data_IF_619498411035
#
_entry.id   IF_619498411035
#
_cell.length_a   1.000
_cell.length_b   1.000
_cell.length_c   1.000
_cell.angle_alpha   90.00
_cell.angle_beta   90.00
_cell.angle_gamma   90.00
#
_symmetry.space_group_name_H-M   'P 1'
#
loop_
_entity.id
_entity.type
_entity.pdbx_description
1 polymer ?
#
# COMPACT_ATOMS: atom_id res chain seq x y z
N UNK A 1 15.52 11.62 18.12
CA UNK A 1 15.35 10.30 17.15
C UNK A 1 15.83 11.22 15.78
N UNK A 2 16.63 10.34 14.73
CA UNK A 2 16.33 11.00 13.67
C UNK A 2 15.48 10.87 12.38
N UNK A 3 14.94 12.17 11.46
CA UNK A 3 13.64 11.73 11.26
C UNK A 3 13.72 10.89 10.13
N UNK A 4 12.65 10.31 9.87
CA UNK A 4 12.90 8.72 9.22
C UNK A 4 11.75 9.87 8.09
N UNK A 5 12.63 9.99 6.72
CA UNK A 5 12.01 9.88 5.64
C UNK A 5 12.09 8.28 4.72
N UNK A 6 10.58 8.76 4.12
CA UNK A 6 10.31 7.88 2.92
C UNK A 6 10.56 7.56 1.56
N UNK A 7 10.58 8.63 1.31
CA UNK A 7 11.32 8.80 -0.16
C UNK A 7 12.66 7.99 -0.31
N UNK A 8 12.60 7.33 -1.39
CA UNK A 8 13.77 6.34 -2.08
C UNK A 8 13.54 6.87 -3.08
N UNK A 9 14.72 6.04 -3.95
CA UNK A 9 14.72 5.05 -5.21
C UNK A 9 15.65 4.51 -5.69
N UNK A 10 15.22 3.97 -6.57
CA UNK A 10 16.56 2.61 -7.27
C UNK A 10 18.31 2.91 -7.27
N UNK A 11 18.44 3.72 -7.02
CA UNK A 11 20.24 4.37 -7.43
C UNK A 11 20.50 4.38 -5.74
N UNK A 12 19.26 4.75 -4.74
CA UNK A 12 19.69 4.79 -3.41
C UNK A 12 19.29 3.52 -2.86
N UNK A 13 18.59 2.37 -3.03
CA UNK A 13 18.90 1.17 -2.55
C UNK A 13 20.30 0.28 -2.68
N UNK A 14 19.80 0.08 -1.07
CA UNK A 14 20.45 -0.98 0.11
C UNK A 14 20.38 -2.49 -0.27
N UNK A 15 19.38 -2.61 0.25
CA UNK A 15 18.89 -3.79 0.31
C UNK A 15 18.24 -4.68 -0.51
N UNK A 16 17.68 -3.85 -2.14
CA UNK A 16 16.81 -4.56 -2.83
C UNK A 16 17.81 -4.49 -3.81
N UNK A 17 17.66 -5.50 -5.05
CA UNK A 17 18.04 -4.95 -6.58
C UNK A 17 17.05 -5.14 -7.20
N UNK A 18 16.67 -4.44 -8.67
CA UNK A 18 15.67 -4.52 -9.14
C UNK A 18 16.13 -4.60 -10.87
N UNK A 19 15.66 -5.57 -11.54
CA UNK A 19 15.97 -6.00 -13.07
C UNK A 19 14.82 -5.96 -13.10
N UNK A 20 15.01 -5.81 -15.10
CA UNK A 20 14.02 -6.06 -15.86
C UNK A 20 14.23 -6.78 -17.12
N UNK A 21 13.62 -7.50 -17.38
CA UNK A 21 14.17 -8.77 -18.80
C UNK A 21 12.58 -8.90 -19.33
N UNK A 22 12.42 -8.25 -20.01
CA UNK A 22 11.21 -8.37 -21.15
C UNK A 22 10.15 -7.77 -20.33
N UNK A 23 9.06 -8.75 -20.28
CA UNK A 23 7.73 -8.68 -19.41
C UNK A 23 8.10 -8.85 -17.83
N UNK A 24 8.99 -9.50 -17.17
CA UNK A 24 9.39 -9.80 -15.89
C UNK A 24 10.06 -8.86 -15.94
N UNK A 25 9.87 -8.85 -14.29
CA UNK A 25 10.55 -7.70 -13.10
C UNK A 25 10.73 -8.84 -12.33
N UNK A 26 12.24 -8.81 -11.80
CA UNK A 26 12.98 -9.50 -10.56
C UNK A 26 13.16 -8.73 -9.63
N UNK A 27 12.64 -8.71 -8.48
CA UNK A 27 13.06 -8.35 -6.92
C UNK A 27 13.88 -9.51 -6.23
N UNK A 28 15.20 -8.50 -6.02
CA UNK A 28 16.36 -10.00 -5.49
C UNK A 28 16.09 -8.77 -3.89
N UNK A 29 16.27 -9.74 -2.73
CA UNK A 29 16.12 -9.39 -1.72
C UNK A 29 17.95 -9.29 -0.97
N UNK A 30 18.32 -8.87 -1.08
CA UNK A 30 20.03 -8.21 -0.80
C UNK A 30 20.39 -7.59 0.40
N UNK A 31 19.72 -7.50 1.88
CA UNK A 31 19.99 -6.85 2.83
C UNK A 31 21.32 -6.78 3.33
N UNK A 32 21.96 -5.57 3.16
CA UNK A 32 23.05 -5.06 3.80
C UNK A 32 22.89 -5.11 5.44
N UNK A 33 23.86 -5.92 6.10
CA UNK A 33 23.79 -6.60 7.28
C UNK A 33 23.74 -4.81 8.61
N UNK A 34 25.02 -4.17 7.24
CA UNK A 34 25.66 -2.64 8.75
C UNK A 34 25.28 -1.89 8.27
N UNK A 35 23.84 -1.75 7.51
CA UNK A 35 23.24 -0.34 7.10
C UNK A 35 21.77 -0.32 7.46
N UNK A 36 21.41 -0.58 8.92
CA UNK A 36 20.01 -0.91 9.03
C UNK A 36 19.47 0.76 9.04
N UNK A 37 18.61 0.77 9.00
CA UNK A 37 17.83 2.47 9.17
C UNK A 37 18.38 3.11 10.77
N UNK A 38 18.27 2.67 11.61
CA UNK A 38 18.75 2.82 13.04
C UNK A 38 20.05 2.21 13.52
N UNK A 39 21.18 2.84 14.18
CA UNK A 39 22.16 2.55 14.50
C UNK A 39 21.59 1.45 15.93
N UNK A 40 22.40 0.32 16.44
CA UNK A 40 22.32 -0.60 17.12
C UNK A 40 21.91 -1.74 17.14
N UNK A 41 21.53 -2.09 15.66
CA UNK A 41 21.40 -3.53 15.57
C UNK A 41 22.21 -3.73 14.33
N UNK A 42 22.15 -5.36 13.47
CA UNK A 42 22.17 -5.68 12.34
C UNK A 42 21.70 -6.40 11.85
N UNK A 43 21.24 -6.41 10.71
CA UNK A 43 20.52 -6.60 9.84
C UNK A 43 20.84 -7.94 8.95
N UNK A 44 21.31 -9.36 10.01
CA UNK A 44 21.87 -10.48 9.32
C UNK A 44 20.75 -11.39 8.54
N UNK A 45 21.08 -12.38 7.96
CA UNK A 45 20.48 -13.37 7.58
C UNK A 45 19.20 -12.65 6.60
N UNK A 46 19.43 -11.97 5.66
CA UNK A 46 18.15 -11.23 4.95
C UNK A 46 16.53 -10.60 6.22
N UNK A 47 17.05 -10.57 7.64
CA UNK A 47 16.51 -10.00 8.09
C UNK A 47 16.11 -8.51 8.22
N UNK A 48 14.85 -8.12 8.11
CA UNK A 48 14.33 -6.74 7.71
C UNK A 48 14.02 -5.49 9.08
N UNK A 49 14.36 -4.30 8.82
CA UNK A 49 13.71 -3.04 9.38
C UNK A 49 12.77 -2.52 8.46
N UNK A 50 11.99 -1.41 9.09
CA UNK A 50 11.33 0.04 8.07
C UNK A 50 12.53 -0.08 7.02
N UNK A 51 13.78 0.33 6.37
CA UNK A 51 14.18 0.58 5.73
C UNK A 51 14.20 0.11 4.69
N UNK A 52 14.49 -1.10 4.83
CA UNK A 52 14.27 -2.53 3.98
C UNK A 52 12.69 -2.53 3.17
N UNK A 53 11.74 -2.20 4.48
CA UNK A 53 10.27 -2.12 3.45
C UNK A 53 10.07 -1.24 2.74
N UNK A 54 10.75 0.35 2.95
CA UNK A 54 10.73 1.25 2.79
C UNK A 54 11.12 1.72 0.72
N UNK A 55 12.23 0.54 1.19
CA UNK A 55 12.57 0.27 -0.42
C UNK A 55 11.79 -0.40 -1.26
N UNK A 56 11.20 -1.78 -0.83
CA UNK A 56 10.47 -2.44 -1.53
C UNK A 56 9.18 -2.20 -1.51
N UNK A 57 8.28 -0.70 -0.77
CA UNK A 57 7.18 0.04 -1.35
C UNK A 57 7.62 0.90 -2.44
N UNK A 58 9.08 1.27 -2.54
CA UNK A 58 9.32 1.63 -3.51
C UNK A 58 9.39 1.51 -5.03
N UNK A 59 9.97 0.21 -4.78
CA UNK A 59 10.09 -0.55 -6.07
C UNK A 59 9.18 -1.67 -6.57
N UNK A 60 8.21 -1.45 -5.87
CA UNK A 60 6.79 -2.16 -6.35
C UNK A 60 5.80 -0.76 -6.92
N UNK A 61 6.06 0.66 -6.62
CA UNK A 61 5.36 1.69 -7.07
C UNK A 61 6.30 2.19 -8.55
N UNK A 62 7.91 1.96 -8.25
CA UNK A 62 8.71 1.60 -9.99
C UNK A 62 8.04 0.66 -10.87
N UNK A 63 7.98 -0.25 -10.60
CA UNK A 63 7.19 -1.33 -11.34
C UNK A 63 5.41 -1.02 -11.79
N UNK A 64 4.89 -0.55 -11.14
CA UNK A 64 3.67 -0.18 -10.92
C UNK A 64 3.55 1.15 -12.72
N UNK A 65 4.22 2.32 -12.21
CA UNK A 65 4.66 3.39 -13.02
C UNK A 65 5.18 3.81 -14.22
N UNK A 66 6.68 3.54 -13.79
CA UNK A 66 7.87 2.68 -14.92
C UNK A 66 7.58 1.59 -15.62
N UNK A 67 7.32 0.69 -15.45
CA UNK A 67 7.20 -0.67 -16.53
C UNK A 67 5.66 -1.24 -16.63
N UNK A 68 5.48 -0.23 -17.44
CA UNK A 68 3.43 -0.51 -18.32
C UNK A 68 3.83 -2.21 -18.43
N UNK A 69 5.25 -2.42 -18.99
CA UNK A 69 5.28 -3.32 -20.32
C UNK A 69 5.27 -5.03 -19.50
N UNK A 70 5.52 -4.80 -17.99
CA UNK A 70 5.88 -6.22 -16.85
C UNK A 70 4.53 -6.58 -16.38
N UNK A 71 4.41 -7.85 -16.62
CA UNK A 71 3.71 -8.75 -16.52
C UNK A 71 4.17 -9.55 -15.62
N UNK A 72 4.98 -10.67 -14.66
CA UNK A 72 4.97 -11.24 -13.85
C UNK A 72 6.25 -10.37 -12.75
N UNK A 73 6.02 -10.59 -11.61
CA UNK A 73 7.19 -10.63 -10.77
C UNK A 73 7.67 -11.39 -9.95
N UNK A 74 9.04 -11.79 -10.30
CA UNK A 74 9.56 -12.42 -9.61
C UNK A 74 10.16 -11.85 -7.94
N UNK A 75 10.07 -12.24 -6.90
CA UNK A 75 10.35 -12.23 -5.65
C UNK A 75 11.84 -13.46 -5.41
N UNK A 76 12.40 -13.03 -5.03
CA UNK A 76 14.00 -14.06 -5.05
C UNK A 76 14.62 -13.30 -4.08
N UNK A 77 15.60 -14.19 -3.39
CA UNK A 77 16.87 -13.78 -2.66
C UNK A 77 18.22 -13.83 -3.42
N UNK A 78 19.08 -12.38 -2.97
CA UNK A 78 20.09 -12.92 -3.62
C UNK A 78 21.54 -13.58 -2.38
N UNK A 79 21.22 -14.06 -1.20
CA UNK A 79 21.80 -14.80 -0.56
C UNK A 79 21.52 -16.25 -0.34
N UNK A 80 22.80 -17.21 -0.83
CA UNK A 80 22.21 -18.53 -0.67
C UNK A 80 21.95 -19.04 0.71
N UNK A 81 20.89 -19.77 0.57
CA UNK A 81 20.31 -20.77 1.62
C UNK A 81 19.90 -20.04 2.78
N UNK A 82 19.54 -18.45 2.26
CA UNK A 82 18.51 -17.75 3.96
C UNK A 82 17.81 -16.88 2.16
N UNK A 83 16.19 -17.05 2.13
CA UNK A 83 15.68 -16.65 2.11
C UNK A 83 15.08 -14.96 2.38
N UNK A 84 14.43 -14.84 3.46
CA UNK A 84 14.58 -14.14 4.40
C UNK A 84 14.60 -15.14 5.66
N UNK A 85 14.40 -14.51 6.72
CA UNK A 85 14.55 -14.83 8.36
C UNK A 85 13.49 -13.60 9.32
N UNK A 86 12.51 -12.65 8.53
CA UNK A 86 11.60 -12.15 9.01
C UNK A 86 11.92 -10.60 9.81
N UNK A 87 11.07 -9.88 10.24
CA UNK A 87 11.13 -8.72 11.13
C UNK A 87 12.80 -8.78 11.94
N UNK A 88 13.70 -7.86 11.74
CA UNK A 88 14.91 -8.56 12.66
C UNK A 88 14.62 -7.83 14.61
N UNK A 89 14.70 -9.46 15.20
CA UNK A 89 14.07 -9.12 16.42
C UNK A 89 14.98 -8.52 16.99
N UNK A 90 16.16 -7.86 17.03
CA UNK A 90 16.55 -7.14 18.03
C UNK A 90 16.41 -5.59 17.87
N UNK A 91 16.23 -5.36 16.50
CA UNK A 91 15.38 -3.90 16.53
C UNK A 91 13.39 -3.52 16.83
N UNK A 92 13.19 -4.96 17.01
CA UNK A 92 11.70 -5.09 17.58
C UNK A 92 12.19 -5.23 18.69
N UNK A 93 13.12 -5.62 19.77
CA UNK A 93 13.13 -5.40 21.25
C UNK A 93 13.70 -4.04 21.55
N UNK A 94 14.17 -3.68 20.82
CA UNK A 94 14.75 -2.11 21.01
C UNK A 94 13.92 -1.19 21.03
N UNK A 95 12.66 -1.01 19.92
CA UNK A 95 11.90 -0.19 19.89
C UNK A 95 10.72 0.04 20.53
N UNK A 96 10.38 1.18 20.47
CA UNK A 96 9.01 1.75 21.30
C UNK A 96 7.86 0.52 20.83
N UNK A 97 6.82 0.73 21.74
CA UNK A 97 5.28 -0.06 21.83
C UNK A 97 4.95 0.88 20.06
N UNK A 98 4.96 2.29 19.95
CA UNK A 98 4.65 2.99 19.00
C UNK A 98 5.02 2.85 17.84
N UNK A 99 6.55 2.62 17.48
CA UNK A 99 7.32 2.46 16.85
C UNK A 99 6.81 1.31 15.98
N UNK A 100 6.42 0.15 16.70
CA UNK A 100 6.28 -1.26 16.45
C UNK A 100 4.94 -1.63 16.06
N UNK A 101 4.03 -0.50 16.54
CA UNK A 101 2.73 -0.59 15.83
C UNK A 101 2.77 -0.07 14.63
N UNK A 102 3.57 1.15 14.26
CA UNK A 102 3.65 1.47 12.69
C UNK A 102 3.97 0.57 11.80
N UNK A 103 5.27 0.18 12.57
CA UNK A 103 6.12 -0.39 11.51
C UNK A 103 5.30 -1.81 11.24
N UNK A 104 4.49 -2.43 11.69
CA UNK A 104 3.34 -3.30 11.46
C UNK A 104 2.81 -3.30 10.18
N UNK A 105 2.03 -1.86 10.70
CA UNK A 105 1.29 -1.03 9.91
C UNK A 105 1.65 -0.68 8.12
N UNK A 106 2.74 -0.17 8.15
CA UNK A 106 3.23 0.16 6.91
C UNK A 106 3.59 -1.61 6.50
N UNK A 107 4.73 -2.01 7.05
CA UNK A 107 4.95 -3.79 6.24
C UNK A 107 3.41 -4.47 5.78
N UNK A 108 2.24 -4.24 6.70
CA UNK A 108 0.88 -4.89 6.25
C UNK A 108 0.71 -3.90 4.81
N UNK A 109 0.35 -2.66 4.85
CA UNK A 109 0.36 -1.90 3.78
C UNK A 109 1.29 -2.26 2.26
N UNK A 110 2.83 -2.30 2.26
CA UNK A 110 3.50 -3.01 1.41
C UNK A 110 3.02 -4.04 1.01
N UNK A 111 2.58 -5.26 1.87
CA UNK A 111 2.09 -6.54 1.36
C UNK A 111 1.16 -6.75 0.72
N UNK A 112 -0.37 -5.76 1.43
CA UNK A 112 -1.55 -5.56 0.20
C UNK A 112 -0.98 -5.05 -1.11
N UNK A 113 -0.10 -4.03 -1.31
CA UNK A 113 0.32 -3.58 -2.65
C UNK A 113 0.97 -4.60 -3.42
N UNK A 114 2.05 -5.72 -3.32
CA UNK A 114 1.61 -6.83 -3.76
C UNK A 114 0.27 -7.65 -4.43
N UNK A 115 -0.37 -7.58 -3.46
CA UNK A 115 -1.68 -8.69 -3.65
C UNK A 115 -2.39 -7.45 -4.90
N UNK A 116 -2.47 -6.32 -4.69
CA UNK A 116 -3.15 -5.68 -5.25
C UNK A 116 -2.47 -5.25 -6.70
N UNK A 117 -1.30 -5.73 -7.22
CA UNK A 117 -0.62 -6.35 -8.52
C UNK A 117 -1.35 -7.22 -8.87
N UNK A 118 -1.45 -8.14 -8.43
CA UNK A 118 -2.38 -9.19 -8.90
C UNK A 118 -3.71 -8.76 -9.64
N UNK A 119 -4.57 -7.99 -8.65
CA UNK A 119 -6.32 -8.05 -7.92
C UNK A 119 -6.52 -7.30 -9.33
N UNK A 120 -5.70 -5.88 -9.38
CA UNK A 120 -6.10 -4.90 -9.50
C UNK A 120 -5.47 -4.46 -10.90
N UNK A 121 -3.90 -4.80 -10.93
CA UNK A 121 -3.06 -4.99 -12.41
C UNK A 121 -2.84 -6.05 -13.45
N UNK A 122 -3.45 -7.08 -13.02
CA UNK A 122 -3.09 -8.12 -13.88
C UNK A 122 -1.60 -8.89 -13.67
N UNK A 123 -0.67 -8.07 -12.83
CA UNK A 123 0.44 -8.68 -12.89
C UNK A 123 0.60 -9.83 -11.50
N UNK A 124 1.43 -11.00 -12.51
CA UNK A 124 1.22 -12.79 -11.63
C UNK A 124 2.61 -12.14 -10.67
N UNK A 125 2.51 -12.88 -9.66
CA UNK A 125 3.52 -12.60 -8.84
C UNK A 125 4.00 -13.81 -8.03
N UNK A 126 5.36 -14.38 -8.62
CA UNK A 126 5.80 -15.72 -8.24
C UNK A 126 7.12 -15.52 -6.91
N UNK A 127 7.02 -15.38 -5.47
CA UNK A 127 8.07 -15.70 -4.78
C UNK A 127 9.15 -17.09 -4.81
N UNK A 128 10.01 -17.10 -5.18
CA UNK A 128 11.25 -18.23 -5.34
C UNK A 128 11.87 -18.42 -4.10
N UNK A 129 11.63 -18.94 -2.85
CA UNK A 129 12.30 -19.69 -1.40
C UNK A 129 13.44 -20.38 -2.14
N UNK A 130 14.62 -19.77 -2.00
CA UNK A 130 15.64 -20.74 -2.35
C UNK A 130 16.58 -21.18 -0.84
N UNK A 131 15.75 -20.63 0.33
CA UNK A 131 16.26 -21.11 1.59
C UNK A 131 15.83 -21.17 2.99
N UNK A 132 15.84 -20.94 3.73
CA UNK A 132 15.15 -20.73 5.07
C UNK A 132 14.15 -19.84 4.78
N UNK A 133 13.43 -19.58 5.04
CA UNK A 133 11.73 -18.41 5.02
C UNK A 133 11.26 -18.41 6.61
N UNK A 134 11.25 -17.45 7.05
CA UNK A 134 10.86 -17.45 8.50
C UNK A 134 10.20 -16.32 8.67
N UNK A 135 9.12 -16.49 9.60
CA UNK A 135 8.31 -15.37 10.62
C UNK A 135 8.02 -14.54 8.94
N UNK A 136 8.23 -13.13 9.08
CA UNK A 136 8.40 -12.02 7.95
C UNK A 136 8.71 -12.46 7.01
N UNK A 137 9.47 -13.29 6.85
CA UNK A 137 10.10 -13.72 5.23
C UNK A 137 8.85 -15.10 4.67
N UNK A 138 8.17 -15.30 5.20
CA UNK A 138 7.52 -16.22 5.12
C UNK A 138 5.82 -15.51 4.64
N UNK A 139 6.00 -14.43 5.57
CA UNK A 139 4.74 -13.22 5.26
C UNK A 139 4.75 -12.45 4.17
N UNK A 140 6.02 -12.13 3.73
CA UNK A 140 6.21 -11.68 2.50
C UNK A 140 5.77 -12.78 1.37
N UNK A 141 6.31 -13.99 1.11
CA UNK A 141 6.07 -14.69 0.55
C UNK A 141 4.84 -15.01 0.67
N UNK A 142 3.90 -14.92 1.58
CA UNK A 142 2.02 -15.30 1.29
C UNK A 142 1.55 -14.17 0.50
N UNK A 143 2.58 -12.73 0.43
CA UNK A 143 1.59 -11.69 -0.35
C UNK A 143 1.29 -12.11 -1.60
N UNK A 144 2.88 -12.96 -2.29
CA UNK A 144 2.45 -13.71 -3.42
C UNK A 144 1.62 -14.52 -3.90
N UNK A 145 1.45 -14.43 -5.21
CA UNK A 145 0.47 -15.54 -5.54
C UNK A 145 0.75 -16.76 -5.56
N UNK A 146 2.01 -17.24 -6.07
CA UNK A 146 2.56 -18.58 -5.92
C UNK A 146 3.98 -18.46 -5.06
N UNK A 147 4.06 -19.46 -4.86
CA UNK A 147 5.22 -19.89 -3.75
C UNK A 147 6.12 -20.80 -4.41
N UNK A 148 7.49 -21.17 -4.49
CA UNK A 148 7.81 -22.25 -5.04
C UNK A 148 9.20 -22.30 -4.00
N UNK A 149 9.47 -23.72 -3.23
CA UNK A 149 9.96 -23.73 -2.48
C UNK A 149 11.10 -24.67 -2.80
N UNK A 150 12.45 -24.79 -2.77
CA UNK A 150 13.95 -25.34 -3.17
C UNK A 150 13.56 -26.70 -2.34
N UNK A 151 13.96 -27.43 -3.01
CA UNK A 151 14.41 -29.21 -1.78
C UNK A 151 15.44 -29.15 -2.14
N UNK A 152 16.59 -28.82 -0.81
CA UNK A 152 17.70 -28.90 -0.87
C UNK A 152 18.07 -29.69 0.43
N UNK A 153 17.07 -30.33 1.21
CA UNK A 153 16.80 -30.80 2.77
C UNK A 153 17.39 -30.09 3.97
N UNK A 154 17.33 -28.70 3.43
CA UNK A 154 17.29 -27.62 4.82
C UNK A 154 16.18 -26.25 4.56
N UNK A 155 16.16 -25.89 3.32
CA UNK A 155 14.64 -25.13 2.97
C UNK A 155 13.29 -25.25 3.91
N UNK A 156 12.60 -24.44 4.19
CA UNK A 156 11.43 -24.43 5.17
C UNK A 156 10.86 -23.35 4.94
N UNK A 157 9.80 -23.31 4.98
CA UNK A 157 8.77 -22.17 5.37
C UNK A 157 8.47 -22.19 6.90
N UNK A 158 8.44 -20.85 7.77
CA UNK A 158 7.88 -21.46 9.51
C UNK A 158 7.40 -20.02 9.55
N UNK A 159 6.52 -20.09 10.77
CA UNK A 159 5.32 -19.11 11.61
C UNK A 159 6.41 -19.02 12.73
N UNK A 160 7.46 -19.05 13.47
CA UNK A 160 8.19 -18.89 14.61
C UNK A 160 7.76 -18.08 15.80
N UNK A 161 7.14 -16.97 15.62
CA UNK A 161 7.02 -15.45 15.83
C UNK A 161 6.23 -16.05 17.21
N UNK A 162 5.16 -16.89 17.55
CA UNK A 162 4.39 -17.69 19.19
C UNK A 162 5.92 -18.29 19.89
N UNK A 163 6.46 -19.71 19.14
CA UNK A 163 7.31 -19.94 20.44
C UNK A 163 8.15 -19.48 20.61
N UNK A 164 8.86 -18.19 19.62
CA UNK A 164 10.25 -18.02 19.99
C UNK A 164 9.80 -16.07 20.31
N UNK A 165 9.37 -15.77 20.04
CA UNK A 165 9.13 -13.98 20.47
C UNK A 165 8.27 -13.70 21.31
N UNK A 166 7.04 -14.84 21.70
CA UNK A 166 5.88 -14.41 22.08
C UNK A 166 4.85 -13.83 21.33
N UNK A 167 4.83 -13.62 20.12
CA UNK A 167 4.04 -12.35 19.35
C UNK A 167 3.51 -13.13 17.90
N UNK A 168 2.52 -12.76 17.89
CA UNK A 168 1.85 -13.26 15.97
C UNK A 168 2.60 -13.34 15.27
N UNK A 169 2.55 -13.59 14.23
CA UNK A 169 2.71 -13.37 12.78
C UNK A 169 1.91 -12.21 12.63
N UNK A 170 2.24 -11.08 12.60
CA UNK A 170 1.44 -9.27 12.67
C UNK A 170 1.45 -9.37 11.44
N UNK A 171 2.35 -9.41 10.13
CA UNK A 171 2.36 -8.87 8.63
C UNK A 171 1.17 -9.39 8.13
N UNK A 172 0.37 -9.83 8.61
CA UNK A 172 -1.02 -11.02 8.06
C UNK A 172 -0.64 -12.38 7.55
N UNK A 173 0.40 -12.72 8.08
CA UNK A 173 0.19 -14.29 8.14
C UNK A 173 -0.54 -14.81 8.53
N UNK A 174 -0.92 -14.55 9.57
CA UNK A 174 -2.46 -15.54 10.02
C UNK A 174 -3.60 -15.71 9.31
N UNK A 175 -3.65 -14.46 8.72
CA UNK A 175 -4.59 -13.99 7.74
C UNK A 175 -4.58 -14.52 6.28
N UNK A 176 -3.52 -14.62 6.06
CA UNK A 176 -3.01 -15.04 4.96
C UNK A 176 -3.26 -16.73 4.93
N UNK A 177 -2.39 -17.30 5.82
CA UNK A 177 -2.57 -18.68 6.04
C UNK A 177 -4.12 -19.31 6.15
N UNK A 178 -4.92 -19.01 6.54
CA UNK A 178 -6.67 -19.15 6.51
C UNK A 178 -7.48 -18.94 5.77
N UNK A 179 -6.88 -17.73 5.21
CA UNK A 179 -8.19 -17.19 3.86
C UNK A 179 -7.45 -16.75 2.79
N UNK A 180 -6.00 -16.75 2.71
CA UNK A 180 -5.51 -17.21 1.41
C UNK A 180 -5.53 -18.74 0.54
N UNK A 181 -4.47 -18.88 1.56
CA UNK A 181 -3.67 -19.84 1.77
C UNK A 181 -4.28 -21.57 1.76
N UNK A 182 -5.72 -21.14 2.67
CA UNK A 182 -6.85 -21.81 3.19
C UNK A 182 -6.31 -23.22 3.99
N UNK A 183 -5.00 -22.84 4.45
CA UNK A 183 -4.70 -23.92 5.73
C UNK A 183 -5.64 -24.52 6.53
N UNK A 184 -5.96 -25.83 6.91
CA UNK A 184 -6.75 -26.39 7.79
C UNK A 184 -6.26 -25.49 9.25
N UNK A 185 -6.90 -25.17 9.67
CA UNK A 185 -6.85 -24.95 10.94
C UNK A 185 -6.07 -25.37 11.98
N UNK A 186 -6.05 -26.55 12.32
CA UNK A 186 -5.33 -27.55 13.20
C UNK A 186 -3.88 -27.35 12.75
N UNK A 187 -3.99 -27.54 11.36
CA UNK A 187 -2.20 -27.44 10.82
C UNK A 187 -1.78 -25.96 10.92
N UNK A 188 -2.54 -25.17 10.52
CA UNK A 188 -1.66 -23.87 10.46
C UNK A 188 -1.65 -23.43 12.61
N UNK A 189 -2.38 -24.05 12.99
CA UNK A 189 -2.06 -24.61 14.60
C UNK A 189 -0.69 -24.71 14.97
N UNK A 190 -0.45 -26.07 14.52
CA UNK A 190 0.81 -26.68 14.62
C UNK A 190 2.11 -25.76 14.05
N UNK A 191 2.25 -25.94 12.13
CA UNK A 191 2.70 -24.76 12.06
C UNK A 191 2.97 -23.30 12.56
N UNK A 192 2.03 -22.64 12.84
CA UNK A 192 2.41 -21.67 14.58
C UNK A 192 2.89 -21.37 15.73
N UNK A 193 3.34 -23.21 16.01
CA UNK A 193 3.58 -23.32 17.39
C UNK A 193 5.32 -23.90 17.23
N UNK A 194 5.43 -24.07 15.64
CA UNK A 194 6.72 -24.95 16.00
C UNK A 194 8.01 -24.59 15.42
N UNK A 195 8.83 -23.93 15.75
CA UNK A 195 10.02 -23.04 15.13
C UNK A 195 10.58 -23.61 14.35
N UNK A 196 10.97 -24.98 13.78
CA UNK A 196 11.83 -25.58 12.59
C UNK A 196 11.08 -25.39 11.01
N UNK A 197 9.89 -25.20 11.00
CA UNK A 197 8.82 -25.11 10.14
C UNK A 197 8.76 -26.42 9.34
N UNK A 198 7.97 -26.00 8.15
CA UNK A 198 7.94 -27.15 7.25
C UNK A 198 8.64 -26.70 6.11
N UNK A 199 9.20 -28.30 5.62
CA UNK A 199 10.01 -28.20 4.90
C UNK A 199 9.03 -29.32 3.32
N UNK A 200 10.00 -29.28 2.17
CA UNK A 200 9.59 -30.03 1.15
C UNK A 200 8.05 -30.50 0.75
N UNK A 201 7.77 -31.63 0.59
CA UNK A 201 6.81 -32.37 -0.03
C UNK A 201 5.47 -31.79 1.22
N UNK A 202 5.75 -31.87 2.28
CA UNK A 202 4.80 -31.94 3.63
C UNK A 202 4.72 -30.32 2.87
N UNK A 203 5.36 -29.21 2.74
CA UNK A 203 4.77 -28.01 2.87
C UNK A 203 3.59 -27.47 1.84
N UNK A 204 4.36 -28.70 0.54
CA UNK A 204 2.98 -28.51 -0.73
C UNK A 204 1.62 -29.05 -0.04
N UNK A 205 1.96 -29.90 1.20
CA UNK A 205 0.61 -31.06 0.98
C UNK A 205 -0.25 -30.26 1.99
N UNK A 206 0.62 -29.35 2.84
CA UNK A 206 -0.43 -28.70 3.64
C UNK A 206 -1.19 -27.54 3.22
N UNK A 207 -0.86 -27.07 1.33
CA UNK A 207 -0.66 -25.55 1.20
C UNK A 207 -0.33 -24.30 1.69
N UNK A 208 0.95 -24.39 2.11
CA UNK A 208 2.01 -23.68 2.42
C UNK A 208 2.98 -23.09 1.68
N UNK A 209 2.88 -23.91 0.41
CA UNK A 209 3.49 -23.47 -0.86
C UNK A 209 2.83 -24.27 -1.90
N UNK A 210 3.18 -23.52 -2.95
CA UNK A 210 2.64 -23.84 -4.17
C UNK A 210 3.10 -25.27 -4.73
N UNK A 211 4.65 -25.23 -5.60
CA UNK A 211 5.32 -26.53 -5.27
C UNK A 211 6.29 -25.94 -4.79
N UNK A 212 7.25 -27.54 -4.74
CA UNK A 212 8.83 -27.70 -4.50
C UNK A 212 9.32 -28.37 -5.49
N UNK A 213 11.01 -28.03 -5.33
CA UNK A 213 11.69 -28.46 -6.68
C UNK A 213 12.97 -28.61 -6.12
N UNK A 214 13.87 -29.77 -6.45
CA UNK A 214 14.98 -30.50 -6.01
C UNK A 214 15.70 -28.98 -6.64
N UNK A 215 16.87 -28.98 -6.33
CA UNK A 215 17.61 -27.64 -5.79
C UNK A 215 18.64 -27.65 -7.36
N UNK A 216 18.78 -29.22 -8.03
CA UNK A 216 18.82 -29.24 -9.58
C UNK A 216 17.99 -28.86 -10.81
N UNK A 217 17.14 -28.31 -10.23
CA UNK A 217 15.58 -28.07 -11.23
C UNK A 217 15.16 -26.82 -10.73
N UNK A 218 15.73 -26.21 -9.47
CA UNK A 218 14.99 -24.93 -9.07
C UNK A 218 14.76 -23.79 -9.71
N UNK A 219 15.78 -23.57 -9.91
CA UNK A 219 15.73 -21.84 -11.28
C UNK A 219 15.46 -22.05 -12.52
N UNK A 220 15.90 -23.60 -13.26
CA UNK A 220 14.62 -23.65 -14.33
C UNK A 220 13.52 -23.95 -14.61
N UNK A 221 13.05 -23.89 -13.49
CA UNK A 221 11.25 -24.27 -12.89
C UNK A 221 10.66 -22.61 -12.42
N UNK A 222 12.06 -22.35 -11.94
CA UNK A 222 11.24 -20.90 -11.48
C UNK A 222 10.98 -19.98 -12.92
N UNK A 223 12.30 -19.85 -13.74
CA UNK A 223 12.46 -19.62 -14.61
C UNK A 223 11.14 -19.44 -15.60
N UNK A 224 10.66 -20.96 -15.80
CA UNK A 224 9.40 -21.82 -16.72
C UNK A 224 8.32 -21.03 -16.40
N UNK A 225 8.39 -21.19 -14.90
CA UNK A 225 6.92 -20.79 -13.97
C UNK A 225 6.64 -19.18 -14.23
N UNK A 226 7.66 -18.39 -14.19
CA UNK A 226 8.05 -16.53 -14.36
C UNK A 226 7.42 -16.71 -16.01
N UNK A 227 7.80 -17.25 -16.56
CA UNK A 227 7.44 -16.90 -18.12
C UNK A 227 6.01 -17.13 -18.62
N UNK A 228 5.51 -18.61 -17.88
CA UNK A 228 4.36 -19.56 -17.93
C UNK A 228 3.26 -18.11 -17.61
N UNK A 229 3.35 -17.70 -16.08
CA UNK A 229 2.63 -16.65 -15.20
C UNK A 229 2.78 -15.17 -16.13
N UNK A 230 3.88 -14.83 -16.40
CA UNK A 230 3.96 -13.50 -17.76
C UNK A 230 3.05 -13.77 -19.13
N UNK A 231 2.95 -14.94 -19.79
CA UNK A 231 2.27 -15.24 -20.42
C UNK A 231 0.69 -14.74 -20.26
N UNK A 232 0.21 -15.29 -19.17
CA UNK A 232 -1.44 -15.39 -18.07
C UNK A 232 -1.78 -14.12 -18.04
N UNK A 233 -0.74 -13.58 -17.48
CA UNK A 233 -0.84 -11.98 -17.17
C UNK A 233 -1.96 -11.17 -17.99
N UNK A 234 -2.77 -10.24 -17.08
CA UNK A 234 -4.11 -9.58 -17.87
C UNK A 234 -3.89 -8.36 -17.98
N UNK A 235 -2.50 -7.84 -17.63
CA UNK A 235 -2.06 -6.83 -17.79
C UNK A 235 -1.41 -6.49 -19.57
N UNK A 236 -2.49 -5.66 -19.93
CA UNK A 236 -1.92 -4.93 -21.57
C UNK A 236 -1.44 -3.80 -21.44
N UNK A 237 -0.84 -2.99 -20.73
CA UNK A 237 -0.63 -1.52 -20.77
C UNK A 237 0.34 -1.06 -21.69
N UNK A 238 0.13 -0.49 -22.34
CA UNK A 238 0.88 0.14 -23.39
C UNK A 238 1.26 1.91 -22.78
N UNK A 239 2.30 2.63 -23.63
CA UNK A 239 2.64 3.69 -22.96
C UNK A 239 3.84 3.83 -22.83
N UNK A 240 3.98 5.53 -22.73
CA UNK A 240 5.70 5.54 -22.29
C UNK A 240 5.72 5.21 -20.31
N UNK A 241 6.77 5.11 -19.90
CA UNK A 241 6.89 5.03 -18.18
C UNK A 241 6.54 6.77 -17.83
N UNK A 242 5.95 6.44 -16.77
CA UNK A 242 5.91 7.86 -16.08
C UNK A 242 6.86 7.55 -14.65
N UNK A 243 7.87 8.28 -14.77
CA UNK A 243 9.24 8.56 -13.80
C UNK A 243 8.35 9.20 -12.47
N UNK A 244 8.87 8.51 -11.19
CA UNK A 244 8.76 9.12 -9.71
C UNK A 244 9.43 9.93 -9.80
N UNK A 245 9.38 11.23 -9.38
CA UNK A 245 10.53 12.15 -8.84
C UNK A 245 9.81 12.46 -7.64
N UNK A 246 11.05 12.81 -7.03
CA UNK A 246 11.15 12.96 -5.69
C UNK A 246 10.22 14.33 -4.93
N UNK A 247 9.83 13.93 -4.21
CA UNK A 247 8.38 15.34 -3.58
C UNK A 247 9.25 16.87 -3.56
N UNK A 248 10.27 16.54 -2.73
CA UNK A 248 11.20 17.87 -2.46
C UNK A 248 10.33 18.91 -1.35
N UNK A 249 9.05 18.27 -0.28
CA UNK A 249 9.04 18.66 0.62
C UNK A 249 10.46 19.36 1.41
N UNK A 250 9.50 20.89 2.21
CA UNK A 250 10.14 21.44 3.11
C UNK A 250 9.84 20.67 4.59
N UNK A 251 10.74 20.20 5.24
CA UNK A 251 10.22 19.57 6.79
C UNK A 251 10.72 20.43 8.02
N UNK A 252 10.16 20.85 8.88
CA UNK A 252 10.38 21.48 10.32
C UNK A 252 9.89 20.84 11.49
N UNK A 253 10.46 21.01 12.33
CA UNK A 253 10.32 20.27 13.81
C UNK A 253 8.25 21.08 13.86
N UNK A 254 8.06 21.35 13.25
CA UNK A 254 6.59 22.39 13.66
C UNK A 254 5.84 22.55 12.19
N UNK A 255 6.48 22.07 11.53
CA UNK A 255 5.43 22.12 10.18
C UNK A 255 6.24 20.87 8.93
N UNK A 256 5.04 20.38 8.06
CA UNK A 256 5.74 19.59 6.73
C UNK A 256 4.91 20.36 5.54
N UNK A 257 5.63 20.59 4.69
CA UNK A 257 4.95 21.63 3.52
C UNK A 257 5.83 21.12 2.02
N UNK A 258 4.62 21.01 1.36
CA UNK A 258 4.88 20.14 0.13
C UNK A 258 3.99 21.78 -0.67
N UNK A 259 3.66 21.46 -1.74
CA UNK A 259 3.15 21.95 -3.18
C UNK A 259 1.58 22.03 -2.91
N UNK A 260 0.66 21.22 -2.66
CA UNK A 260 -1.08 20.81 -2.26
C UNK A 260 -0.94 20.69 -0.90
N UNK A 261 -0.21 20.03 -0.10
CA UNK A 261 -0.06 19.35 1.22
C UNK A 261 0.46 20.43 2.35
N UNK A 262 -0.12 20.88 3.33
CA UNK A 262 0.46 21.27 4.45
C UNK A 262 -0.01 20.60 5.88
N UNK A 263 1.13 20.74 6.57
CA UNK A 263 1.23 20.16 8.29
C UNK A 263 1.50 21.18 8.82
N UNK A 264 0.80 21.87 9.96
CA UNK A 264 0.98 22.92 10.87
C UNK A 264 1.06 21.93 12.14
N UNK A 265 2.18 22.38 12.96
CA UNK A 265 2.36 20.88 14.47
C UNK A 265 2.04 22.29 15.62
N UNK A 266 0.90 21.66 16.54
CA UNK A 266 1.37 22.29 17.68
C UNK A 266 1.52 21.43 19.04
N UNK A 267 2.54 21.28 19.03
CA UNK A 267 3.06 20.50 20.42
C UNK A 267 2.40 20.37 21.82
N UNK A 268 2.25 21.45 22.27
CA UNK A 268 1.64 22.10 23.35
C UNK A 268 0.10 21.45 23.63
N UNK A 269 -0.45 21.62 22.21
CA UNK A 269 -1.87 20.80 22.44
C UNK A 269 -1.88 19.60 22.00
N UNK A 270 -0.89 18.94 21.28
CA UNK A 270 -0.42 18.08 20.56
C UNK A 270 -1.38 17.44 19.05
N UNK A 271 -1.90 18.66 18.75
CA UNK A 271 -2.57 18.72 17.29
C UNK A 271 -1.68 18.75 16.42
N UNK A 272 -2.33 18.88 14.83
CA UNK A 272 -1.86 18.61 13.63
C UNK A 272 -3.39 18.98 13.03
N UNK A 273 -2.51 20.18 12.16
CA UNK A 273 -3.35 20.58 11.13
C UNK A 273 -2.90 20.47 9.77
N UNK A 274 -3.75 19.59 9.06
CA UNK A 274 -3.48 18.81 7.68
C UNK A 274 -4.18 19.85 6.63
N UNK A 275 -3.61 20.62 5.43
CA UNK A 275 -4.06 21.08 5.00
C UNK A 275 -4.02 20.84 3.51
N UNK A 276 -5.10 20.19 2.79
CA UNK A 276 -4.86 20.32 1.24
C UNK A 276 -5.51 20.73 0.54
N UNK A 277 -4.52 21.11 -0.36
CA UNK A 277 -5.14 22.52 -1.82
C UNK A 277 -5.88 20.93 -3.09
N UNK A 278 -7.17 21.92 -3.31
CA UNK A 278 -7.77 21.43 -4.33
C UNK A 278 -7.06 21.95 -5.78
N UNK A 279 -7.43 21.44 -7.03
CA UNK A 279 -6.74 21.37 -8.08
C UNK A 279 -6.41 23.08 -8.52
N UNK A 280 -5.51 23.17 -9.09
CA UNK A 280 -5.21 24.38 -9.84
C UNK A 280 -6.36 24.36 -10.92
N UNK A 281 -6.51 25.80 -11.88
CA UNK A 281 -6.82 25.86 -12.62
C UNK A 281 -6.34 25.50 -13.88
N UNK A 282 -7.18 25.23 -15.01
CA UNK A 282 -6.75 24.74 -16.06
C UNK A 282 -6.33 23.05 -15.94
N UNK A 283 -6.36 22.20 -15.09
CA UNK A 283 -6.19 20.46 -15.08
C UNK A 283 -6.58 20.18 -15.94
N UNK A 284 -6.04 19.15 -16.25
CA UNK A 284 -6.65 18.58 -17.76
C UNK A 284 -7.48 17.57 -17.91
N UNK A 285 -8.48 17.34 -18.24
CA UNK A 285 -10.23 16.97 -18.20
C UNK A 285 -10.12 15.29 -19.34
N UNK A 286 -8.77 15.11 -20.00
CA UNK A 286 -8.69 14.21 -20.84
C UNK A 286 -7.72 13.58 -20.29
N UNK A 287 -7.62 11.94 -20.50
CA UNK A 287 -6.28 10.89 -20.75
C UNK A 287 -4.98 11.40 -21.22
N UNK A 288 -5.16 12.17 -22.31
CA UNK A 288 -4.05 12.60 -23.12
C UNK A 288 -3.13 13.59 -22.24
N UNK A 289 -4.21 14.50 -22.05
CA UNK A 289 -3.39 15.61 -21.12
C UNK A 289 -3.26 15.70 -19.67
N UNK A 290 -3.77 14.32 -19.01
CA UNK A 290 -3.40 14.26 -17.78
C UNK A 290 -1.88 12.93 -17.92
N UNK A 291 -1.61 12.39 -19.14
CA UNK A 291 -0.43 11.58 -19.40
C UNK A 291 0.62 12.79 -19.77
N UNK A 292 0.14 13.93 -20.44
CA UNK A 292 1.36 14.89 -20.73
C UNK A 292 1.75 16.00 -19.67
N UNK A 293 0.74 16.24 -18.56
CA UNK A 293 1.09 16.14 -16.94
C UNK A 293 1.86 15.37 -16.36
N UNK A 294 1.52 14.31 -15.82
CA UNK A 294 2.92 13.20 -15.54
C UNK A 294 2.36 13.52 -14.29
N UNK A 295 3.85 13.71 -13.96
CA UNK A 295 4.26 13.96 -12.50
C UNK A 295 3.49 15.07 -12.30
N UNK A 296 2.99 16.49 -12.86
CA UNK A 296 2.76 17.31 -12.56
C UNK A 296 1.26 17.84 -12.11
N UNK A 297 0.38 16.13 -12.77
CA UNK A 297 -1.08 16.20 -12.77
C UNK A 297 -0.81 16.28 -11.21
N UNK A 298 -2.78 17.17 -10.70
CA UNK A 298 -2.79 17.50 -9.42
C UNK A 298 -3.05 16.15 -8.35
N UNK A 299 -3.86 15.31 -9.51
CA UNK A 299 -4.52 13.94 -8.48
C UNK A 299 -3.64 12.84 -8.01
N UNK A 300 -2.56 13.08 -9.15
CA UNK A 300 -0.62 12.17 -8.61
C UNK A 300 -0.11 12.74 -7.68
N UNK A 301 0.26 14.20 -7.94
CA UNK A 301 1.32 14.56 -6.84
C UNK A 301 0.73 15.07 -5.70
N UNK A 302 -0.51 15.29 -5.64
CA UNK A 302 -1.69 15.78 -4.01
C UNK A 302 -1.05 15.10 -3.48
N UNK A 303 -1.53 13.11 -3.76
CA UNK A 303 -1.75 12.39 -2.80
C UNK A 303 -0.58 11.79 -2.45
N UNK A 304 0.17 11.64 -3.49
CA UNK A 304 1.51 11.40 -2.86
C UNK A 304 2.11 11.94 -1.90
N UNK A 305 1.78 13.61 -1.96
CA UNK A 305 2.30 14.49 -0.64
C UNK A 305 1.30 13.90 0.49
N UNK A 306 -0.13 13.85 0.77
CA UNK A 306 -0.62 13.68 1.24
C UNK A 306 -0.15 11.95 2.15
N UNK A 307 0.11 10.99 1.31
CA UNK A 307 0.83 9.90 1.61
C UNK A 307 2.25 10.00 2.67
N UNK A 308 3.42 11.21 2.28
CA UNK A 308 4.34 11.45 2.76
C UNK A 308 4.24 12.19 4.24
N UNK A 309 3.23 13.05 4.24
CA UNK A 309 2.85 13.56 4.89
C UNK A 309 2.26 12.88 6.06
N UNK A 310 1.24 11.72 5.78
CA UNK A 310 0.64 10.85 7.06
C UNK A 310 1.60 10.16 7.39
N UNK A 311 2.31 9.39 6.72
CA UNK A 311 3.78 9.20 7.28
C UNK A 311 4.71 9.56 7.90
N UNK A 312 5.00 10.63 7.99
CA UNK A 312 5.63 11.41 8.30
C UNK A 312 4.83 12.16 10.01
N UNK A 313 3.86 12.01 9.66
CA UNK A 313 2.83 11.80 11.15
C UNK A 313 3.34 10.78 12.07
N UNK A 314 2.89 9.82 11.38
CA UNK A 314 3.03 8.59 11.93
C UNK A 314 4.12 8.12 12.64
N UNK A 315 4.81 8.59 12.28
CA UNK A 315 6.80 7.82 12.60
C UNK A 315 7.61 9.34 13.45
N UNK A 316 7.54 10.54 13.16
CA UNK A 316 8.30 11.36 13.65
C UNK A 316 7.23 12.24 14.48
N UNK A 317 6.32 12.26 14.30
CA UNK A 317 5.36 13.05 15.22
C UNK A 317 4.46 12.14 16.23
N UNK A 318 5.10 10.74 17.03
CA UNK A 318 4.23 9.95 17.58
C UNK A 318 3.00 10.95 19.03
N UNK A 319 3.79 11.97 19.47
CA UNK A 319 3.17 12.48 20.43
C UNK A 319 1.77 13.53 20.03
N UNK A 320 1.62 13.60 18.45
CA UNK A 320 0.42 14.28 18.12
C UNK A 320 -0.85 13.25 17.85
N UNK A 321 -1.98 13.50 19.13
CA UNK A 321 -3.10 13.00 19.31
C UNK A 321 -4.29 13.22 18.17
N UNK A 322 -4.23 13.93 17.61
CA UNK A 322 -5.57 14.87 17.04
C UNK A 322 -4.89 15.50 15.29
N UNK A 323 -5.52 15.03 14.57
CA UNK A 323 -5.87 15.71 13.24
C UNK A 323 -6.15 16.67 13.02
N UNK A 324 -6.42 17.36 12.72
CA UNK A 324 -7.59 19.08 12.26
C UNK A 324 -6.99 18.15 10.73
N UNK A 325 -8.47 17.93 9.73
CA UNK A 325 -7.66 18.12 8.55
C UNK A 325 -9.09 19.13 8.02
N UNK A 326 -8.43 19.96 7.19
CA UNK A 326 -9.07 20.93 6.19
C UNK A 326 -8.18 20.75 4.56
N UNK A 327 -9.94 21.13 3.65
CA UNK A 327 -9.04 21.83 2.54
C UNK A 327 -9.31 22.86 1.83
N UNK A 328 -8.91 23.43 0.71
CA UNK A 328 -9.19 25.09 0.47
C UNK A 328 -8.59 24.87 -1.25
N UNK A 329 -10.05 25.66 -1.84
CA UNK A 329 -9.93 25.11 -3.10
C UNK A 329 -11.57 25.94 -3.81
N UNK A 330 -11.53 25.29 -5.24
CA UNK A 330 -12.44 24.90 -5.72
C UNK A 330 -13.16 23.61 -6.00
N UNK A 331 -14.56 23.55 -5.32
CA UNK A 331 -15.01 22.09 -5.40
C UNK A 331 -15.77 21.50 -6.59
N UNK A 332 -15.97 22.70 -7.51
CA UNK A 332 -16.09 22.20 -8.64
C UNK A 332 -15.09 21.67 -9.71
N UNK A 333 -13.97 21.99 -9.31
CA UNK A 333 -12.35 21.35 -9.95
C UNK A 333 -12.38 20.16 -9.29
N UNK A 334 -12.57 20.18 -8.00
CA UNK A 334 -12.29 18.67 -7.88
C UNK A 334 -13.64 17.71 -8.37
N UNK A 335 -14.62 18.11 -8.46
CA UNK A 335 -15.79 16.69 -9.04
C UNK A 335 -15.58 16.90 -10.67
N UNK A 336 -14.74 17.97 -11.26
CA UNK A 336 -14.31 17.69 -12.81
C UNK A 336 -13.42 16.80 -12.47
N UNK A 337 -12.12 17.34 -12.11
CA UNK A 337 -11.09 16.02 -11.97
C UNK A 337 -11.43 14.65 -11.72
N UNK A 338 -11.86 14.42 -10.73
CA UNK A 338 -12.82 12.97 -10.61
C UNK A 338 -13.51 12.61 -11.40
N UNK A 339 -14.50 13.21 -12.44
CA UNK A 339 -14.90 12.51 -13.31
C UNK A 339 -14.36 12.06 -14.21
N UNK A 340 -13.53 13.19 -14.90
CA UNK A 340 -12.54 12.81 -15.59
C UNK A 340 -11.40 11.75 -15.43
N UNK A 341 -11.10 12.08 -14.32
CA UNK A 341 -10.18 10.38 -14.03
C UNK A 341 -10.95 9.36 -13.74
N UNK A 342 -12.34 9.23 -13.54
CA UNK A 342 -13.27 8.08 -13.61
C UNK A 342 -13.12 7.65 -15.17
N UNK A 343 -13.66 8.66 -16.05
CA UNK A 343 -13.91 8.09 -17.18
C UNK A 343 -12.43 7.85 -18.02
N UNK A 344 -11.51 8.00 -17.78
CA UNK A 344 -10.14 7.35 -18.71
C UNK A 344 -9.42 6.72 -17.58
N UNK A 345 -9.84 6.03 -16.39
CA UNK A 345 -9.34 5.18 -15.41
C UNK A 345 -9.23 3.64 -16.55
N UNK A 346 -10.30 3.34 -17.25
CA UNK A 346 -9.97 1.90 -17.88
C UNK A 346 -9.25 1.88 -19.11
N UNK A 347 -9.03 3.31 -20.11
CA UNK A 347 -8.64 3.32 -21.19
C UNK A 347 -6.70 3.73 -20.96
N UNK A 348 -6.48 4.37 -20.19
CA UNK A 348 -5.34 4.85 -19.43
C UNK A 348 -4.80 4.45 -18.24
N UNK A 349 -3.60 3.46 -18.73
CA UNK A 349 -3.22 2.82 -17.60
C UNK A 349 -2.88 3.60 -16.75
N UNK A 350 -1.70 5.07 -17.27
CA UNK A 350 -1.26 6.07 -16.20
C UNK A 350 -2.29 6.77 -14.89
N UNK A 351 -3.46 6.96 -15.77
CA UNK A 351 -4.71 7.23 -15.37
C UNK A 351 -5.10 6.32 -13.89
N UNK A 352 -5.65 5.07 -14.70
CA UNK A 352 -5.80 3.91 -14.00
C UNK A 352 -4.65 3.76 -12.40
N UNK A 353 -3.31 4.29 -12.55
CA UNK A 353 -2.43 3.96 -11.46
C UNK A 353 -2.57 4.99 -10.33
N UNK A 354 -2.72 6.22 -11.19
CA UNK A 354 -2.91 7.10 -10.22
C UNK A 354 -4.39 7.01 -9.40
N UNK A 355 -5.76 6.92 -9.62
CA UNK A 355 -6.50 6.41 -9.35
C UNK A 355 -6.34 5.52 -8.13
N UNK A 356 -5.84 4.36 -8.01
CA UNK A 356 -5.57 3.21 -7.73
C UNK A 356 -4.41 3.12 -5.93
N UNK A 357 -3.48 4.76 -6.74
CA UNK A 357 -2.20 5.04 -5.67
C UNK A 357 -3.60 6.09 -4.49
N UNK A 358 -4.73 6.93 -5.30
CA UNK A 358 -5.25 8.05 -4.28
C UNK A 358 -6.06 7.04 -3.39
N UNK A 359 -6.67 5.56 -3.62
CA UNK A 359 -7.19 5.10 -3.05
C UNK A 359 -6.77 4.65 -1.86
N UNK A 360 -5.54 3.81 -2.24
CA UNK A 360 -3.97 3.37 -1.35
C UNK A 360 -3.72 4.85 -0.40
N UNK A 361 -3.92 5.60 -0.48
CA UNK A 361 -3.39 6.95 0.19
C UNK A 361 -4.39 7.09 1.17
N UNK A 362 -5.82 6.75 0.85
CA UNK A 362 -7.84 7.33 1.67
C UNK A 362 -7.21 6.18 2.22
N UNK A 363 -7.05 4.81 2.35
CA UNK A 363 -7.24 3.50 3.36
C UNK A 363 -5.66 3.69 4.08
N UNK A 364 -4.68 4.65 3.83
CA UNK A 364 -4.04 4.58 4.65
C UNK A 364 -4.19 6.34 5.83
N UNK A 365 -4.88 6.80 5.07
CA UNK A 365 -5.55 7.89 6.25
C UNK A 365 -6.31 7.27 7.25
N UNK A 366 -7.11 6.72 6.83
CA UNK A 366 -8.37 5.43 7.24
C UNK A 366 -7.90 5.45 8.67
N UNK A 367 -7.19 4.39 8.67
CA UNK A 367 -6.01 3.52 9.75
C UNK A 367 -4.91 4.01 10.00
N UNK A 368 -5.13 5.23 10.33
CA UNK A 368 -3.64 5.98 11.26
C UNK A 368 -4.36 6.54 12.06
N UNK A 369 -3.07 6.05 13.05
CA UNK A 369 -4.27 6.01 14.82
C UNK A 369 -3.65 7.32 15.17
N UNK A 370 -4.82 8.18 14.71
CA UNK A 370 -4.83 9.42 15.18
C UNK A 370 -6.75 9.53 15.63
N UNK A 371 -7.14 10.69 16.26
CA UNK A 371 -8.37 11.14 16.19
C UNK A 371 -8.13 11.80 15.16
N UNK A 372 -8.99 11.85 14.19
CA UNK A 372 -9.45 12.57 12.70
C UNK A 372 -10.66 13.56 12.82
N UNK A 373 -10.36 14.84 13.01
CA UNK A 373 -11.55 15.76 12.66
C UNK A 373 -11.34 16.50 11.49
N UNK A 374 -12.29 17.02 10.27
CA UNK A 374 -12.62 17.01 9.81
C UNK A 374 -13.20 18.88 9.87
N UNK A 375 -12.94 19.78 9.45
CA UNK A 375 -13.10 21.19 9.54
C UNK A 375 -13.67 21.81 8.06
N UNK A 376 -15.01 21.90 8.14
CA UNK A 376 -15.45 22.29 7.01
C UNK A 376 -15.74 23.52 7.27
N UNK A 377 -14.95 24.67 6.34
CA UNK A 377 -15.46 26.08 6.66
C UNK A 377 -15.65 26.74 5.52
N UNK A 378 -15.68 27.92 4.86
CA UNK A 378 -15.81 28.61 4.05
C UNK A 378 -14.23 28.68 2.79
N UNK A 379 -14.38 28.60 1.97
CA UNK A 379 -13.04 28.61 1.00
C UNK A 379 -12.77 26.65 1.10
N UNK A 380 -13.59 26.52 2.02
CA UNK A 380 -13.18 24.77 1.53
C UNK A 380 -13.52 23.96 0.40
N UNK A 381 -13.23 22.76 0.14
CA UNK A 381 -13.38 21.93 -1.24
C UNK A 381 -13.42 20.79 -0.88
N UNK A 382 -14.16 20.69 0.14
CA UNK A 382 -14.99 19.15 0.54
C UNK A 382 -15.70 18.26 -0.38
N UNK A 383 -14.99 18.21 -1.61
CA UNK A 383 -15.75 17.06 -2.75
C UNK A 383 -15.26 16.38 -3.55
N UNK A 384 -16.12 15.27 -3.45
CA UNK A 384 -15.55 14.01 -4.74
C UNK A 384 -14.60 13.23 -4.09
N UNK A 385 -13.05 13.42 -4.51
CA UNK A 385 -11.76 12.36 -3.90
C UNK A 385 -11.67 12.92 -2.43
N UNK A 386 -11.78 14.43 -2.15
CA UNK A 386 -11.20 15.08 -1.09
C UNK A 386 -12.53 14.92 -0.17
N UNK A 387 -13.80 14.95 -0.15
CA UNK A 387 -14.85 14.67 0.28
C UNK A 387 -14.16 13.75 1.08
N UNK A 388 -13.64 12.33 0.72
CA UNK A 388 -13.44 10.56 1.58
C UNK A 388 -12.51 11.30 2.95
N UNK A 389 -12.05 12.35 2.86
CA UNK A 389 -11.05 13.09 4.10
C UNK A 389 -12.13 13.40 5.16
N UNK A 390 -13.20 13.97 4.77
CA UNK A 390 -14.41 14.30 6.13
C UNK A 390 -15.34 13.33 6.12
N UNK A 391 -15.12 12.24 5.22
CA UNK A 391 -16.17 10.48 5.70
C UNK A 391 -15.40 9.76 6.36
N UNK A 392 -13.79 9.74 6.74
CA UNK A 392 -13.32 8.99 7.25
C UNK A 392 -12.75 9.63 8.47
N UNK A 393 -13.35 10.96 8.80
CA UNK A 393 -12.86 11.49 9.89
C UNK A 393 -13.90 10.91 11.21
N UNK A 394 -13.57 11.19 12.48
CA UNK A 394 -14.04 10.42 13.30
C UNK A 394 -15.32 11.35 13.43
N UNK A 395 -14.99 12.73 13.29
CA UNK A 395 -15.95 13.42 13.09
C UNK A 395 -15.78 15.03 12.01
N UNK A 396 -16.86 15.40 11.81
CA UNK A 396 -16.81 16.26 10.53
C UNK A 396 -17.39 17.38 11.24
N UNK A 397 -16.92 18.41 11.12
CA UNK A 397 -17.62 20.06 11.91
C UNK A 397 -18.04 20.89 10.55
N UNK A 398 -19.11 21.37 10.28
CA UNK A 398 -19.44 22.28 9.02
C UNK A 398 -20.00 23.34 9.54
N UNK A 399 -19.59 24.55 9.06
CA UNK A 399 -19.97 25.51 9.67
C UNK A 399 -21.56 25.96 9.20
N UNK A 400 -22.32 26.46 9.90
CA UNK A 400 -23.70 26.87 10.01
C UNK A 400 -23.93 28.47 10.24
N UNK A 401 -23.66 29.06 8.69
CA UNK A 401 -23.66 30.47 8.95
C UNK A 401 -23.81 31.50 7.58
N UNK A 402 -25.19 31.39 7.70
CA UNK A 402 -26.14 31.96 6.87
C UNK A 402 -25.22 33.00 5.79
N UNK A 403 -24.52 33.86 6.17
CA UNK A 403 -23.34 35.34 5.64
C UNK A 403 -22.09 34.17 4.70
N UNK A 404 -22.44 33.37 5.59
CA UNK A 404 -20.62 32.18 5.14
C UNK A 404 -20.99 31.09 4.69
N UNK A 405 -21.79 31.02 2.85
CA UNK A 405 -22.11 29.63 2.87
C UNK A 405 -20.92 28.64 2.73
N UNK A 406 -20.84 27.42 3.41
CA UNK A 406 -20.05 26.13 2.83
C UNK A 406 -20.98 25.09 2.49
N UNK A 407 -20.32 24.59 1.29
CA UNK A 407 -21.07 23.00 0.79
C UNK A 407 -20.51 22.00 0.43
N UNK A 408 -20.81 21.06 0.50
CA UNK A 408 -19.72 19.71 0.40
C UNK A 408 -20.23 19.27 -1.12
N UNK A 409 -19.52 18.27 -1.71
CA UNK A 409 -20.39 18.02 -3.11
C UNK A 409 -19.72 16.62 -3.32
N UNK A 410 -20.38 15.87 -3.73
CA UNK A 410 -20.48 14.27 -4.72
C UNK A 410 -19.87 14.31 -5.85
N UNK A 411 -18.75 13.71 -5.77
CA UNK A 411 -18.46 12.91 -7.35
C UNK A 411 -18.42 11.49 -7.59
N UNK A 412 -18.65 11.09 -8.69
CA UNK A 412 -19.38 9.36 -9.32
C UNK A 412 -17.28 8.69 -8.31
N UNK A 413 -17.02 9.32 -7.75
CA UNK A 413 -15.13 8.90 -7.36
C UNK A 413 -15.95 8.06 -5.46
N UNK A 414 -16.70 8.91 -5.30
CA UNK A 414 -17.40 8.94 -3.85
C UNK A 414 -18.22 7.52 -3.54
N UNK A 415 -18.49 6.99 -4.77
CA UNK A 415 -19.59 5.66 -5.18
C UNK A 415 -18.51 4.51 -6.17
N UNK A 416 -17.18 4.76 -6.39
CA UNK A 416 -16.90 4.03 -7.23
C UNK A 416 -16.34 2.99 -6.38
N UNK A 417 -16.24 1.74 -6.63
CA UNK A 417 -15.36 0.57 -5.94
C UNK A 417 -14.00 0.72 -6.74
N UNK A 418 -12.81 0.50 -6.33
CA UNK A 418 -11.83 -0.06 -6.63
C UNK A 418 -12.13 -1.20 -6.95
N UNK A 419 -11.57 -2.14 -8.22
CA UNK A 419 -11.97 -3.22 -8.66
C UNK A 419 -13.37 -3.62 -9.49
N UNK A 420 -14.39 -2.22 -9.88
CA UNK A 420 -15.59 -2.57 -10.68
C UNK A 420 -15.04 -2.34 -11.57
N UNK A 421 -15.22 -2.71 -12.71
CA UNK A 421 -15.05 -2.54 -14.23
C UNK A 421 -16.39 -1.60 -14.82
N UNK A 422 -16.42 -0.55 -15.08
CA UNK A 422 -17.23 0.23 -15.33
C UNK A 422 -18.75 -0.63 -16.56
N UNK A 423 -18.49 -1.53 -16.72
CA UNK A 423 -19.65 -2.22 -17.46
C UNK A 423 -21.04 -2.75 -16.91
N UNK A 424 -21.61 -1.41 -16.52
CA UNK A 424 -23.16 -1.54 -15.91
C UNK A 424 -23.98 -0.44 -14.93
N UNK A 425 -22.92 0.14 -14.36
CA UNK A 425 -23.62 1.46 -13.73
C UNK A 425 -24.15 2.54 -14.46
N UNK A 426 -25.29 2.47 -15.37
CA UNK A 426 -26.26 3.71 -16.09
C UNK A 426 -26.20 4.71 -15.00
N UNK A 427 -26.46 5.75 -14.80
CA UNK A 427 -26.81 6.61 -13.58
C UNK A 427 -28.16 7.03 -13.76
N UNK A 428 -29.12 6.42 -14.20
CA UNK A 428 -30.61 6.79 -14.49
C UNK A 428 -31.35 5.43 -14.45
N UNK A 429 -31.84 5.53 -12.88
CA UNK A 429 -32.83 4.28 -12.22
C UNK A 429 -32.59 4.49 -11.12
N UNK A 430 -32.59 5.73 -10.40
CA UNK A 430 -33.26 5.43 -8.66
C UNK A 430 -34.70 5.84 -8.33
N UNK A 431 -35.90 5.16 -8.82
CA UNK A 431 -36.69 5.84 -7.51
C UNK A 431 -36.58 3.82 -7.13
N UNK A 432 -36.73 4.44 -5.34
CA UNK A 432 -37.18 3.78 -4.33
C UNK A 432 -38.17 3.07 -4.30
N UNK A 433 -37.72 1.14 -4.75
CA UNK A 433 -38.25 0.34 -4.87
C UNK A 433 -37.58 -1.05 -4.18
N UNK A 434 -38.15 -1.58 -2.77
CA UNK A 434 -37.82 -2.81 -1.90
C UNK A 434 -36.69 -3.87 -2.82
N UNK A 435 -36.04 -4.20 -2.58
CA UNK A 435 -35.31 -5.83 -2.69
C UNK A 435 -34.53 -6.06 -3.47
N UNK A 436 -33.33 -6.66 -2.39
CA UNK A 436 -31.71 -7.09 -2.93
C UNK A 436 -31.21 -5.47 -2.62
N UNK A 437 -30.48 -5.68 -1.68
CA UNK A 437 -29.23 -4.58 -1.52
C UNK A 437 -27.82 -5.27 -1.70
N UNK A 438 -27.90 -5.02 -3.27
CA UNK A 438 -26.34 -4.58 -3.52
C UNK A 438 -25.71 -3.09 -3.21
N UNK A 439 -25.03 -3.77 -1.92
CA UNK A 439 -23.77 -2.74 -1.49
C UNK A 439 -23.03 -1.94 -1.99
N UNK A 440 -23.44 -0.66 -2.37
CA UNK A 440 -22.55 0.02 -3.13
C UNK A 440 -21.13 -0.03 -2.45
N UNK A 441 -20.01 0.22 -2.78
CA UNK A 441 -18.71 0.42 -1.75
C UNK A 441 -17.78 1.61 -2.94
N UNK A 442 -17.45 2.41 -2.16
CA UNK A 442 -16.99 3.92 -2.29
C UNK A 442 -15.43 3.37 -2.70
N UNK A 443 -14.00 4.34 -2.43
CA UNK A 443 -12.52 3.80 -2.54
C UNK A 443 -11.96 3.32 -0.89
N UNK A 444 -13.02 4.06 0.34
CA UNK A 444 -12.67 3.21 1.55
C UNK A 444 -13.51 1.67 1.97
N UNK A 445 -14.33 1.22 1.44
CA UNK A 445 -15.17 0.27 1.69
C UNK A 445 -14.35 -1.03 1.29
N UNK A 446 -12.89 -1.13 2.00
CA UNK A 446 -12.71 -3.10 1.98
C UNK A 446 -12.78 -3.59 2.67
N UNK A 447 -13.46 -2.77 4.29
CA UNK A 447 -13.55 -3.17 5.37
C UNK A 447 -15.07 -3.77 6.21
N UNK A 448 -16.09 -3.66 5.01
CA UNK A 448 -17.34 -4.08 5.35
C UNK A 448 -17.90 -2.85 6.37
N UNK A 449 -17.44 -1.89 6.82
CA UNK A 449 -18.17 -0.58 7.24
C UNK A 449 -18.51 0.02 6.66
N UNK A 450 -19.91 -0.02 6.04
CA UNK A 450 -20.72 1.06 5.44
C UNK A 450 -20.77 1.80 6.57
N UNK A 451 -20.17 3.20 6.65
CA UNK A 451 -19.83 4.32 7.50
C UNK A 451 -21.23 5.46 7.24
N UNK A 452 -21.46 5.14 6.19
CA UNK A 452 -22.46 5.99 5.89
C UNK A 452 -24.32 6.83 6.27
N UNK A 453 -24.26 5.27 7.29
CA UNK A 453 -25.96 5.17 7.94
C UNK A 453 -25.47 6.30 8.98
N UNK A 454 -25.06 6.62 9.21
CA UNK A 454 -24.83 7.21 10.62
C UNK A 454 -24.25 8.67 11.01
N UNK A 455 -24.41 9.74 9.96
CA UNK A 455 -23.70 11.22 10.75
C UNK A 455 -24.34 12.34 9.69
N UNK A 456 -25.56 12.09 9.83
CA UNK A 456 -25.95 13.70 9.60
C UNK A 456 -26.99 13.68 10.55
N UNK A 457 -26.86 14.60 11.68
CA UNK A 457 -27.79 15.11 12.93
C UNK A 457 -27.54 16.65 12.07
N UNK A 458 -28.67 17.00 11.87
CA UNK A 458 -29.15 18.16 11.14
C UNK A 458 -29.55 19.53 12.06
#
# INVERSE_FOLDING_TARGET
>A
MERILFETEPSRYKHWQLSFEGSVATLRMNVQEDQPLHPGYVLKLNSYDLGVDIELADAIQRIRFEHPEVKALLVESAKDRIFCSGANIFMLGSSSHGFKVNFCKYTNETRLYLEELVDELGVRTLCAVNGICAGGGYELALACEKIFLVDDGNAAVSLPETPLLGVLPGTGGLTRVVDKRKVRRDLADVFSTVAEGIRGDRAAKWNLVDEVHPRSKFDASVKSAVESLAAEASRNDSGAPMAIEPLGGNYTDDAIEHRYVRVEIDHEQRVATLVMQGPPDGEPLDASGMRAKGKDLWAWRAFRELDDALLHLRFNFPEVGLLLVKTEGDAERVRAIDDALLAARDEDFFVREVVFHMGRVLRRYDITARSLFAVIEPGSCFAGSLLELALAADRSYMLDDPDQPVEIALSAMNFAAEGASAKGASAEGASAGDGESGAFRGFLTWQGLTRLETRFFG
#
